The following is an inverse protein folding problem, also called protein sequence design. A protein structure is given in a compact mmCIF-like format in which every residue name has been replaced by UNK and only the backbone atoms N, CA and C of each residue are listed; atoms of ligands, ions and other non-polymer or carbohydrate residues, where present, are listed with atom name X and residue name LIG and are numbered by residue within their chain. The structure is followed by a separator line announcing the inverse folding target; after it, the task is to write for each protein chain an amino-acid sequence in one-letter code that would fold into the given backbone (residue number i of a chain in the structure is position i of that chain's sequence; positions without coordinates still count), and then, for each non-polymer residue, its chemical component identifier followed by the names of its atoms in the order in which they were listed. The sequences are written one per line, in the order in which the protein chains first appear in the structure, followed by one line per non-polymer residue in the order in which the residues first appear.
data_IF_041993706348
#
_entry.id   IF_041993706348
#
_cell.length_a   1.000
_cell.length_b   1.000
_cell.length_c   1.000
_cell.angle_alpha   90.00
_cell.angle_beta   90.00
_cell.angle_gamma   90.00
#
_symmetry.space_group_name_H-M   'P 1'
#
loop_
_entity.id
_entity.type
_entity.pdbx_description
1 polymer ?
#
# COMPACT_ATOMS: atom_id res chain seq x y z
N UNK A 1 -46.09 -0.11 49.41
CA UNK A 1 -44.70 -0.57 49.67
C UNK A 1 -44.39 -1.45 48.36
N UNK A 2 -45.25 -1.61 47.50
CA UNK A 2 -44.55 -2.24 45.87
C UNK A 2 -43.90 -1.66 45.18
N UNK A 3 -43.85 -0.07 44.92
CA UNK A 3 -43.46 0.61 44.18
C UNK A 3 -42.44 1.55 44.54
N UNK A 4 -42.22 1.42 45.87
CA UNK A 4 -40.60 1.95 46.07
C UNK A 4 -39.35 1.27 45.94
N UNK A 5 -39.44 0.29 45.45
CA UNK A 5 -38.39 -0.80 45.50
C UNK A 5 -37.65 -0.81 44.34
N UNK A 6 -38.81 -0.44 43.32
CA UNK A 6 -38.45 -0.59 41.74
C UNK A 6 -37.07 0.55 41.38
N UNK A 7 -37.31 1.54 41.56
CA UNK A 7 -36.79 3.08 41.55
C UNK A 7 -35.41 3.00 41.73
N UNK A 8 -34.85 2.20 42.75
CA UNK A 8 -33.80 2.13 43.68
C UNK A 8 -32.70 1.14 43.08
N UNK A 9 -33.56 0.18 42.26
CA UNK A 9 -32.79 -0.75 42.39
C UNK A 9 -32.47 -0.11 40.05
N UNK A 10 -33.60 0.43 39.50
CA UNK A 10 -32.81 0.60 38.40
C UNK A 10 -32.03 1.93 38.38
N UNK A 11 -31.94 2.80 39.30
CA UNK A 11 -30.68 3.76 39.75
C UNK A 11 -29.46 3.26 39.87
N UNK A 12 -29.08 1.70 40.80
CA UNK A 12 -27.83 1.41 40.92
C UNK A 12 -27.38 0.51 39.99
N UNK A 13 -28.14 0.05 38.88
CA UNK A 13 -28.21 -0.59 37.34
C UNK A 13 -27.41 0.23 36.40
N UNK A 14 -27.79 1.95 36.76
CA UNK A 14 -27.71 2.98 36.04
C UNK A 14 -26.13 3.90 36.11
N UNK A 15 -26.07 3.38 37.14
CA UNK A 15 -24.26 3.89 37.78
C UNK A 15 -23.04 3.08 37.97
N UNK A 16 -23.63 2.09 37.64
CA UNK A 16 -21.94 0.88 37.97
C UNK A 16 -21.89 0.46 36.32
N UNK A 17 -21.72 1.17 35.75
CA UNK A 17 -20.23 0.90 34.84
C UNK A 17 -19.59 1.99 34.52
N UNK A 18 -19.52 3.27 35.38
CA UNK A 18 -18.75 4.81 35.92
C UNK A 18 -17.59 4.20 36.40
N UNK A 19 -17.78 2.91 37.37
CA UNK A 19 -16.59 2.53 38.07
C UNK A 19 -15.61 1.15 37.71
N UNK A 20 -15.73 0.74 36.27
CA UNK A 20 -14.89 0.66 35.67
C UNK A 20 -14.35 0.96 34.85
N UNK A 21 -14.05 1.90 35.08
CA UNK A 21 -13.33 2.62 33.94
C UNK A 21 -11.97 3.53 34.94
N UNK A 22 -10.76 2.19 35.31
CA UNK A 22 -9.56 2.78 35.73
C UNK A 22 -8.82 1.35 35.13
N UNK A 23 -7.72 2.09 34.23
CA UNK A 23 -6.71 2.23 33.66
C UNK A 23 -6.79 1.60 32.38
N UNK A 24 -7.58 3.02 31.55
CA UNK A 24 -6.76 3.79 30.78
C UNK A 24 -6.43 5.11 30.53
N UNK A 25 -6.15 5.57 31.91
CA UNK A 25 -4.11 7.05 32.01
C UNK A 25 -3.52 5.79 31.19
N UNK A 26 -3.52 5.29 29.92
CA UNK A 26 -2.09 5.38 29.48
C UNK A 26 -2.28 7.00 28.60
N UNK A 27 -1.32 7.76 29.86
CA UNK A 27 -0.84 9.07 29.28
C UNK A 27 -1.36 9.70 28.22
N UNK A 28 -2.33 10.48 27.69
CA UNK A 28 -2.41 11.11 27.30
C UNK A 28 -1.98 12.51 27.30
N UNK A 29 -0.57 12.63 27.75
CA UNK A 29 0.25 13.19 27.34
C UNK A 29 0.28 14.27 26.03
N UNK A 30 -0.33 15.10 25.95
CA UNK A 30 -0.48 16.03 24.73
C UNK A 30 0.70 15.58 23.65
N UNK A 31 -0.17 14.85 22.86
CA UNK A 31 0.06 14.48 21.53
C UNK A 31 0.05 16.02 20.63
N UNK A 32 -0.26 16.77 21.14
CA UNK A 32 -0.26 18.29 20.32
C UNK A 32 0.90 18.73 20.31
N UNK A 33 2.37 18.38 21.01
CA UNK A 33 3.43 18.78 21.18
C UNK A 33 4.61 17.76 20.19
N UNK A 34 4.28 16.62 19.25
CA UNK A 34 4.92 15.62 18.42
C UNK A 34 4.40 16.13 17.43
N UNK A 35 5.99 16.64 16.41
CA UNK A 35 5.70 16.67 15.14
C UNK A 35 6.06 15.35 14.06
N UNK A 36 5.31 15.33 13.65
CA UNK A 36 4.81 13.96 12.39
C UNK A 36 5.78 14.18 11.42
N UNK A 37 7.05 13.52 10.95
CA UNK A 37 7.58 14.17 10.10
C UNK A 37 8.15 12.78 9.24
N UNK A 38 8.28 12.81 7.72
CA UNK A 38 9.21 11.40 7.07
C UNK A 38 11.11 11.50 7.14
N UNK A 39 11.39 10.54 7.44
CA UNK A 39 13.16 10.67 7.18
C UNK A 39 12.88 10.95 5.94
N UNK A 40 14.07 11.85 5.27
CA UNK A 40 14.19 12.22 4.26
C UNK A 40 15.63 11.42 3.63
N UNK A 41 16.24 11.31 4.65
CA UNK A 41 17.30 10.77 4.78
C UNK A 41 17.42 9.11 3.76
N UNK A 42 16.40 8.64 3.94
CA UNK A 42 16.00 7.26 2.86
C UNK A 42 15.77 7.69 1.61
N UNK A 43 15.17 9.27 1.36
CA UNK A 43 14.94 9.18 -0.07
C UNK A 43 16.15 9.65 -0.46
N UNK A 44 16.87 10.66 -0.01
CA UNK A 44 18.45 11.24 -0.22
C UNK A 44 19.21 10.34 -0.84
N UNK A 45 18.85 8.70 -1.08
CA UNK A 45 19.57 8.35 -1.49
C UNK A 45 19.36 7.53 -2.76
N UNK A 46 17.67 7.79 -3.63
CA UNK A 46 17.19 7.57 -4.79
C UNK A 46 17.96 8.45 -5.30
N UNK A 47 18.39 7.84 -6.64
CA UNK A 47 19.43 8.87 -7.63
C UNK A 47 21.12 8.45 -7.39
N UNK A 48 21.52 7.81 -6.22
CA UNK A 48 22.68 7.82 -5.89
C UNK A 48 23.09 6.65 -6.56
N UNK A 49 24.67 6.88 -7.02
CA UNK A 49 25.52 5.81 -8.00
C UNK A 49 26.07 4.83 -6.66
N UNK A 50 26.05 3.68 -6.79
CA UNK A 50 27.06 2.87 -5.96
C UNK A 50 27.84 3.46 -5.43
N UNK A 51 28.90 3.75 -6.11
CA UNK A 51 30.36 4.20 -5.67
C UNK A 51 30.06 5.73 -4.41
N UNK A 52 28.61 6.48 -4.66
CA UNK A 52 28.37 7.46 -3.69
C UNK A 52 27.45 6.74 -2.41
N UNK A 53 26.52 5.74 -2.39
CA UNK A 53 26.59 5.01 -1.55
C UNK A 53 27.60 4.71 -0.79
N UNK A 54 28.49 4.33 -1.33
CA UNK A 54 29.62 3.27 -0.75
C UNK A 54 30.35 3.97 0.01
N UNK A 55 30.66 5.77 -0.18
CA UNK A 55 31.56 6.76 0.23
C UNK A 55 30.54 7.22 1.43
N UNK A 56 29.08 7.14 0.94
CA UNK A 56 28.17 7.65 2.18
C UNK A 56 28.03 6.36 3.28
N UNK A 57 28.20 5.15 3.02
CA UNK A 57 28.29 3.97 4.44
C UNK A 57 28.81 3.49 4.68
N UNK A 58 30.15 3.38 3.57
CA UNK A 58 31.29 2.34 3.90
C UNK A 58 31.29 1.58 2.79
N UNK A 59 32.13 0.76 2.90
CA UNK A 59 32.27 -0.18 1.71
C UNK A 59 31.47 -1.62 2.78
N UNK A 60 32.20 -1.94 3.78
CA UNK A 60 31.40 -2.89 4.46
C UNK A 60 29.77 -3.00 4.62
N UNK A 61 29.40 -1.83 4.90
CA UNK A 61 27.97 -1.50 4.95
C UNK A 61 27.09 -1.82 3.93
N UNK A 62 27.55 -1.14 2.73
CA UNK A 62 26.92 -1.40 1.47
C UNK A 62 26.54 -2.33 1.27
N UNK A 63 27.89 -3.56 1.07
CA UNK A 63 27.44 -4.83 0.61
C UNK A 63 27.20 -5.77 1.90
N UNK A 64 26.48 -5.66 3.04
CA UNK A 64 25.75 -6.14 3.64
C UNK A 64 24.50 -5.82 3.23
N UNK A 65 24.13 -5.09 3.09
CA UNK A 65 22.63 -4.22 2.31
C UNK A 65 22.27 -3.88 1.01
N UNK A 66 23.32 -4.61 0.12
CA UNK A 66 23.42 -3.97 -1.26
C UNK A 66 22.02 -4.49 -1.59
N UNK A 67 21.61 -5.72 -1.63
CA UNK A 67 20.30 -6.18 -1.95
C UNK A 67 18.92 -5.42 -1.20
N UNK A 68 19.53 -4.23 -0.54
CA UNK A 68 17.98 -3.33 -0.41
C UNK A 68 17.83 -2.54 -1.03
N UNK A 69 19.11 -2.26 -2.19
CA UNK A 69 18.82 -1.11 -2.68
C UNK A 69 18.73 -1.99 -4.14
N UNK A 70 18.13 -0.84 -4.89
CA UNK A 70 17.72 -1.48 -6.59
C UNK A 70 18.15 -0.78 -7.45
N UNK A 71 19.16 -0.86 -8.46
CA UNK A 71 19.89 0.26 -8.94
C UNK A 71 19.04 0.17 -10.88
N UNK A 72 18.79 1.03 -11.66
CA UNK A 72 18.59 0.71 -12.89
C UNK A 72 20.27 1.19 -13.58
N UNK A 73 20.89 0.74 -14.50
CA UNK A 73 22.06 1.09 -15.09
C UNK A 73 22.82 1.34 -13.62
N UNK A 74 23.63 2.43 -13.35
CA UNK A 74 23.99 3.05 -12.43
C UNK A 74 23.61 3.71 -11.52
N UNK A 75 21.76 4.12 -11.30
CA UNK A 75 21.39 4.99 -10.42
C UNK A 75 20.59 3.92 -9.53
N UNK A 76 20.03 4.20 -7.97
CA UNK A 76 19.44 3.57 -7.32
C UNK A 76 17.66 4.20 -7.66
N UNK A 77 17.46 3.38 -8.06
CA UNK A 77 15.64 3.51 -8.17
C UNK A 77 14.57 3.04 -7.16
N UNK A 78 15.41 2.18 -6.33
CA UNK A 78 14.77 2.14 -5.08
C UNK A 78 15.53 1.41 -4.10
N UNK A 79 14.54 1.13 -2.85
CA UNK A 79 15.57 1.16 -1.71
C UNK A 79 14.58 0.27 -0.24
N UNK A 80 14.78 -1.10 -0.19
CA UNK A 80 14.14 -1.68 0.48
C UNK A 80 14.18 -2.30 1.73
N UNK A 81 13.43 -3.30 2.34
CA UNK A 81 14.05 -3.86 4.09
C UNK A 81 14.19 -2.43 4.75
N UNK A 82 13.36 -1.43 4.76
CA UNK A 82 13.26 -0.23 6.14
C UNK A 82 12.11 -0.87 7.62
N UNK A 83 12.42 -0.60 8.34
CA UNK A 83 11.14 -0.72 9.17
C UNK A 83 9.71 0.82 9.28
N UNK A 84 8.62 1.09 9.79
CA UNK A 84 7.98 2.44 9.22
C UNK A 84 8.36 3.04 10.02
N UNK A 85 9.59 2.72 11.60
CA UNK A 85 9.83 4.01 12.52
C UNK A 85 10.94 4.47 12.08
N UNK A 86 11.81 3.53 10.83
CA UNK A 86 13.04 4.02 9.99
C UNK A 86 12.60 4.94 9.23
N UNK A 87 11.65 5.34 8.64
CA UNK A 87 10.92 6.09 7.57
C UNK A 87 10.15 7.15 8.09
N UNK A 88 9.13 7.11 9.27
CA UNK A 88 8.24 7.71 9.86
C UNK A 88 8.91 8.21 11.54
N UNK A 89 8.83 9.22 11.50
CA UNK A 89 8.96 10.10 13.11
C UNK A 89 7.24 10.04 13.99
N UNK A 90 7.60 9.65 15.20
CA UNK A 90 6.64 8.95 16.15
C UNK A 90 5.75 8.52 15.73
N UNK A 91 5.77 7.24 15.05
CA UNK A 91 5.11 6.37 14.09
C UNK A 91 4.50 5.62 15.47
N UNK A 92 3.31 5.33 15.65
CA UNK A 92 2.62 3.98 16.49
C UNK A 92 2.24 2.93 15.69
N UNK A 93 2.67 1.97 15.86
CA UNK A 93 1.90 0.62 15.66
C UNK A 93 0.71 0.57 15.81
N UNK A 94 -0.19 0.42 14.76
CA UNK A 94 -1.89 0.69 15.35
C UNK A 94 -2.84 1.47 14.08
N UNK A 95 -1.70 2.39 13.70
CA UNK A 95 -1.72 4.05 12.94
C UNK A 95 -2.40 3.08 11.54
N UNK A 96 -3.71 3.86 11.18
CA UNK A 96 -4.36 3.20 9.86
C UNK A 96 -3.69 3.62 8.99
N UNK A 97 -3.70 3.19 7.55
CA UNK A 97 -2.79 3.88 6.33
C UNK A 97 -3.49 5.54 6.00
N UNK A 98 -4.74 6.09 6.60
CA UNK A 98 -5.50 6.94 6.26
C UNK A 98 -4.63 7.91 7.30
N UNK A 99 -4.40 7.42 8.39
CA UNK A 99 -3.96 8.44 9.84
C UNK A 99 -2.28 8.57 9.36
N UNK A 100 -1.82 7.78 8.62
CA UNK A 100 -0.29 7.88 8.19
C UNK A 100 -0.65 9.00 7.17
N UNK A 101 -1.25 8.80 5.98
CA UNK A 101 -1.24 9.71 5.20
C UNK A 101 -1.27 10.70 5.60
N UNK A 102 -2.33 11.48 6.38
CA UNK A 102 -2.92 12.65 7.15
C UNK A 102 -1.54 13.18 7.97
N UNK A 103 -1.13 12.44 9.36
CA UNK A 103 0.09 12.78 9.69
C UNK A 103 1.63 13.05 8.97
N UNK A 104 1.61 12.29 8.06
CA UNK A 104 3.26 12.60 7.32
C UNK A 104 2.93 13.36 5.80
N UNK A 105 1.99 13.92 6.24
CA UNK A 105 1.73 14.48 4.55
C UNK A 105 1.97 13.62 2.80
N UNK A 106 1.28 12.52 3.14
CA UNK A 106 1.65 11.14 1.82
C UNK A 106 0.32 10.97 1.44
N UNK A 107 0.43 10.89 -0.12
CA UNK A 107 -1.11 10.46 -0.48
C UNK A 107 -1.49 8.94 -0.61
N UNK A 108 -2.36 8.69 0.05
CA UNK A 108 -2.42 7.07 0.18
C UNK A 108 -2.85 6.90 -1.73
N UNK A 109 -2.51 5.82 -2.01
CA UNK A 109 -2.68 5.54 -3.52
C UNK A 109 -3.99 4.42 -2.90
N UNK A 110 -3.51 3.48 -1.94
CA UNK A 110 -4.41 2.31 -2.43
C UNK A 110 -3.47 1.90 -1.01
N UNK A 111 -4.55 0.25 -0.45
CA UNK A 111 -3.98 -0.62 0.22
C UNK A 111 -4.33 -2.10 -0.70
N UNK A 112 -2.97 -3.04 -0.31
CA UNK A 112 -3.37 -4.27 -0.68
C UNK A 112 -4.15 -5.22 0.48
N UNK A 113 -5.29 -5.37 0.06
CA UNK A 113 -6.11 -5.91 0.97
C UNK A 113 -6.06 -8.01 1.58
N UNK A 114 -5.49 -8.08 0.38
CA UNK A 114 -5.24 -9.50 0.29
C UNK A 114 -4.29 -10.54 0.32
N UNK A 115 -3.90 -11.78 0.96
CA UNK A 115 -2.71 -12.92 0.96
C UNK A 115 -3.79 -14.07 0.12
N UNK A 116 -3.10 -14.82 -0.62
CA UNK A 116 -3.90 -16.08 -1.31
C UNK A 116 -2.73 -17.40 -0.04
N UNK A 117 -3.16 -17.07 0.90
CA UNK A 117 -2.79 -19.05 1.81
C UNK A 117 -3.38 -19.86 0.64
N UNK A 118 -3.30 -20.96 0.45
CA UNK A 118 -3.34 -22.31 0.11
C UNK A 118 -4.89 -22.63 0.39
N UNK A 119 -5.90 -21.69 -0.47
CA UNK A 119 -7.27 -21.98 -0.34
C UNK A 119 -8.21 -21.42 0.60
N UNK A 120 -7.83 -20.37 1.41
CA UNK A 120 -8.65 -19.80 2.24
C UNK A 120 -7.98 -17.67 1.76
N UNK A 121 -8.85 -17.44 1.53
CA UNK A 121 -8.99 -15.72 1.37
C UNK A 121 -9.08 -15.48 2.88
N UNK A 122 -7.40 -15.19 3.46
CA UNK A 122 -7.07 -14.70 4.62
C UNK A 122 -7.32 -12.69 4.74
N UNK A 123 -7.05 -11.95 5.40
CA UNK A 123 -7.21 -10.83 5.55
C UNK A 123 -5.96 -10.32 6.73
N UNK A 124 -4.73 -10.44 6.30
CA UNK A 124 -3.74 -9.97 7.30
C UNK A 124 -2.48 -9.38 6.62
N UNK A 125 -1.80 -8.68 7.35
CA UNK A 125 -1.44 -7.46 6.87
C UNK A 125 -1.86 -6.54 5.67
N UNK A 126 -2.33 -5.34 6.39
CA UNK A 126 -2.74 -4.12 5.42
C UNK A 126 -1.41 -3.18 4.93
N UNK A 127 -0.63 -3.67 3.46
CA UNK A 127 0.35 -3.17 2.96
C UNK A 127 -0.23 -1.68 2.14
N UNK A 128 -0.13 -0.81 2.38
CA UNK A 128 -0.49 0.52 2.06
C UNK A 128 0.92 1.27 1.22
N UNK A 129 0.09 1.63 0.27
CA UNK A 129 0.99 2.30 -0.57
C UNK A 129 1.21 3.88 -1.01
N UNK A 130 2.25 4.42 -1.12
CA UNK A 130 1.22 5.85 -0.75
C UNK A 130 2.30 6.85 -2.29
N UNK A 131 2.47 7.78 -1.88
CA UNK A 131 2.80 9.10 -2.76
C UNK A 131 3.49 10.03 -1.82
N UNK A 132 4.90 10.78 -2.30
CA UNK A 132 5.54 11.62 -1.78
C UNK A 132 6.63 11.95 -2.49
N UNK A 133 6.61 13.39 -3.17
CA UNK A 133 8.10 13.82 -3.45
C UNK A 133 8.16 13.38 -4.65
N UNK A 134 7.47 12.82 -5.60
CA UNK A 134 7.41 12.27 -6.50
C UNK A 134 8.21 10.58 -6.35
N UNK A 135 8.02 10.10 -5.11
CA UNK A 135 8.20 8.68 -5.04
C UNK A 135 7.10 7.53 -4.71
N UNK A 136 7.04 6.96 -5.03
CA UNK A 136 6.19 5.06 -4.29
C UNK A 136 6.57 4.98 -3.11
N UNK A 137 5.78 5.11 -2.05
CA UNK A 137 6.52 4.16 -0.62
C UNK A 137 5.43 3.14 -0.23
N UNK A 138 6.11 2.59 0.00
CA UNK A 138 5.01 1.14 0.29
C UNK A 138 5.66 0.42 1.91
N UNK A 139 4.16 0.53 2.57
CA UNK A 139 4.55 0.30 4.79
C UNK A 139 3.60 -0.73 4.43
N UNK A 140 4.25 -2.25 5.07
CA UNK A 140 3.21 -3.03 5.89
C UNK A 140 2.85 -2.33 7.19
N UNK A 141 1.54 -2.03 7.10
CA UNK A 141 0.94 -1.26 8.46
C UNK A 141 0.09 -2.61 9.37
N UNK A 142 0.85 -2.69 10.29
CA UNK A 142 -0.06 -4.22 11.09
C UNK A 142 -1.09 -3.51 11.47
N UNK A 143 -2.30 -4.76 11.51
CA UNK A 143 -3.44 -4.73 12.13
C UNK A 143 -3.83 -5.77 12.76
N UNK A 144 -4.44 -5.09 14.32
CA UNK A 144 -4.70 -6.33 15.33
C UNK A 144 -3.52 -7.35 16.47
N UNK A 145 -3.42 -7.19 17.17
CA UNK A 145 -3.32 -8.30 18.01
C UNK A 145 -3.61 -9.17 18.28
N UNK A 146 -2.86 -10.34 17.94
CA UNK A 146 -3.43 -11.60 17.85
C UNK A 146 -3.05 -12.43 16.61
N UNK A 147 -2.44 -12.21 15.62
CA UNK A 147 -2.27 -13.24 14.47
C UNK A 147 -0.55 -12.70 14.13
N UNK A 148 0.00 -14.31 14.37
CA UNK A 148 1.18 -14.05 14.21
C UNK A 148 1.44 -13.72 13.01
N UNK A 149 2.51 -12.57 13.32
CA UNK A 149 3.19 -11.33 11.77
C UNK A 149 3.75 -12.98 10.71
N UNK A 150 3.15 -12.77 9.64
CA UNK A 150 3.77 -13.98 8.64
C UNK A 150 4.49 -12.87 8.09
N UNK A 151 5.78 -12.69 7.89
CA UNK A 151 6.70 -12.38 7.27
C UNK A 151 6.41 -11.43 6.63
N UNK A 152 6.01 -10.66 6.14
CA UNK A 152 5.64 -8.99 5.57
C UNK A 152 6.36 -8.06 6.00
N UNK A 153 6.54 -8.02 7.41
CA UNK A 153 7.44 -6.59 8.45
C UNK A 153 8.57 -6.29 7.14
N UNK A 154 9.28 -6.83 6.50
CA UNK A 154 10.70 -6.74 5.94
C UNK A 154 10.49 -6.37 4.69
N UNK A 155 9.25 -5.75 3.74
CA UNK A 155 8.83 -5.52 1.91
C UNK A 155 8.69 -3.94 2.05
N UNK A 156 8.86 -3.31 3.37
CA UNK A 156 8.65 -1.98 3.01
C UNK A 156 9.53 -1.14 1.67
N UNK A 157 9.31 -0.38 0.99
CA UNK A 157 9.81 0.07 0.07
C UNK A 157 10.06 1.86 -0.35
N UNK A 158 10.76 2.29 -0.83
CA UNK A 158 11.16 3.52 -1.65
C UNK A 158 11.24 3.01 -3.20
N UNK A 159 10.36 3.44 -4.17
CA UNK A 159 10.57 3.40 -5.55
C UNK A 159 10.49 4.78 -6.03
N UNK A 160 11.44 4.83 -6.97
CA UNK A 160 10.90 5.68 -8.21
C UNK A 160 9.46 4.96 -8.98
N UNK A 161 8.38 5.95 -9.30
CA UNK A 161 7.74 5.20 -10.72
C UNK A 161 8.22 4.13 -11.11
N UNK A 162 8.85 4.76 -11.99
CA UNK A 162 9.75 3.74 -12.87
C UNK A 162 10.09 2.52 -12.79
N UNK A 163 10.54 2.45 -11.59
CA UNK A 163 11.06 1.27 -11.02
C UNK A 163 9.63 0.20 -10.60
N UNK A 164 8.64 1.25 -9.84
CA UNK A 164 7.71 0.50 -8.97
C UNK A 164 6.84 0.03 -10.33
N UNK A 165 6.59 0.73 -11.19
CA UNK A 165 5.26 0.11 -12.23
C UNK A 165 6.36 -1.23 -13.28
N UNK A 166 7.14 -1.57 -12.70
CA UNK A 166 7.70 -3.24 -13.39
C UNK A 166 7.34 -4.14 -12.46
N UNK A 167 6.62 -4.96 -12.51
CA UNK A 167 5.82 -6.31 -12.42
C UNK A 167 7.12 -7.13 -12.48
N UNK A 168 7.11 -8.30 -11.19
CA UNK A 168 8.22 -8.73 -11.23
C UNK A 168 7.56 -10.29 -10.01
N UNK A 169 6.66 -10.88 -10.49
CA UNK A 169 6.25 -12.31 -9.87
C UNK A 169 6.74 -13.22 -10.45
N UNK A 170 7.25 -14.37 -9.01
CA UNK A 170 7.60 -15.66 -9.59
C UNK A 170 8.09 -16.07 -10.99
N UNK A 171 9.12 -15.37 -11.16
CA UNK A 171 9.97 -15.09 -12.65
C UNK A 171 9.24 -14.71 -13.85
N UNK A 172 7.70 -14.03 -13.73
CA UNK A 172 7.32 -13.22 -14.83
C UNK A 172 7.66 -11.98 -14.65
N UNK A 173 8.05 -11.49 -16.00
CA UNK A 173 8.80 -10.01 -15.83
C UNK A 173 7.63 -9.08 -16.63
N UNK A 174 7.24 -7.96 -16.22
CA UNK A 174 6.34 -7.02 -16.96
C UNK A 174 6.71 -5.98 -16.87
N UNK A 175 7.47 -5.33 -17.96
CA UNK A 175 7.37 -3.76 -18.04
C UNK A 175 7.00 -3.12 -18.72
N UNK A 176 6.24 -2.21 -18.12
CA UNK A 176 5.11 -1.15 -19.11
C UNK A 176 5.81 -0.09 -19.87
N UNK A 177 7.19 0.14 -19.70
CA UNK A 177 7.73 0.92 -19.57
C UNK A 177 7.93 1.05 -21.16
N UNK A 178 7.34 2.18 -22.23
CA UNK A 178 7.23 2.52 -23.83
C UNK A 178 5.77 2.19 -23.89
N UNK A 179 5.15 1.48 -23.32
CA UNK A 179 3.44 1.13 -23.78
C UNK A 179 2.98 2.73 -23.84
N UNK A 180 2.59 2.57 -25.28
CA UNK A 180 1.40 4.18 -24.88
C UNK A 180 0.61 4.02 -24.69
N UNK A 181 -0.23 4.01 -23.47
CA UNK A 181 -1.41 4.21 -22.41
C UNK A 181 -0.99 5.05 -21.90
N UNK A 182 -2.77 5.34 -21.73
CA UNK A 182 -3.33 6.46 -20.67
C UNK A 182 -3.85 5.99 -19.06
N UNK A 183 -3.26 5.48 -19.06
CA UNK A 183 -3.15 4.57 -17.78
C UNK A 183 -2.10 4.09 -17.13
N UNK A 184 -1.91 4.20 -15.50
CA UNK A 184 -0.59 4.13 -14.85
C UNK A 184 -0.74 2.75 -14.33
N UNK A 185 0.36 2.45 -14.30
CA UNK A 185 0.41 0.66 -13.50
C UNK A 185 1.49 0.90 -12.52
N UNK A 186 0.57 0.88 -11.15
CA UNK A 186 1.33 0.53 -10.16
C UNK A 186 2.12 -1.07 -9.40
N UNK A 187 2.80 -1.58 -10.10
CA UNK A 187 3.58 -2.62 -9.92
C UNK A 187 2.34 -3.80 -10.46
N UNK A 188 2.34 -4.48 -9.06
CA UNK A 188 1.17 -5.60 -9.12
C UNK A 188 -0.01 -5.13 -8.63
N UNK A 189 -0.36 -4.46 -7.88
CA UNK A 189 -1.27 -3.36 -7.19
C UNK A 189 -2.26 -3.03 -7.04
N UNK A 190 -1.94 -2.05 -8.40
CA UNK A 190 -3.11 -1.06 -8.71
C UNK A 190 -2.74 -0.50 -10.38
N UNK A 191 -3.77 0.24 -10.74
CA UNK A 191 -3.84 0.75 -12.08
C UNK A 191 -4.62 1.80 -11.71
N UNK A 192 -4.03 3.37 -12.09
CA UNK A 192 -4.65 4.62 -12.01
C UNK A 192 -5.46 4.78 -13.70
N UNK A 193 -6.47 5.09 -13.12
CA UNK A 193 -7.31 5.48 -14.27
C UNK A 193 -7.83 6.70 -14.60
N UNK A 194 -7.79 7.51 -15.72
CA UNK A 194 -8.57 8.86 -16.07
C UNK A 194 -10.23 9.35 -15.67
N UNK A 195 -10.29 10.00 -15.47
CA UNK A 195 -11.76 10.36 -14.49
C UNK A 195 -12.84 10.15 -15.77
N UNK A 196 -12.35 10.15 -17.10
CA UNK A 196 -13.29 9.77 -18.23
C UNK A 196 -13.63 8.16 -18.70
N UNK A 197 -12.40 7.63 -18.30
CA UNK A 197 -12.27 6.38 -18.20
C UNK A 197 -12.93 4.98 -18.48
N UNK A 198 -13.73 3.95 -19.46
CA UNK A 198 -14.48 3.67 -19.50
C UNK A 198 -13.98 1.71 -19.35
N UNK A 199 -14.56 0.91 -18.83
CA UNK A 199 -14.23 -0.60 -19.08
C UNK A 199 -13.60 -0.86 -20.30
N UNK A 200 -14.58 -0.45 -21.20
CA UNK A 200 -13.85 -0.60 -23.06
C UNK A 200 -12.91 -0.05 -23.69
N UNK A 201 -12.77 1.37 -23.34
CA UNK A 201 -11.61 1.99 -23.32
C UNK A 201 -10.04 1.59 -22.69
N UNK A 202 -10.41 1.03 -21.60
CA UNK A 202 -9.11 -0.23 -21.77
C UNK A 202 -9.13 -1.14 -21.63
N UNK A 203 -9.85 -1.90 -22.13
CA UNK A 203 -9.44 -3.64 -22.85
C UNK A 203 -9.45 -2.95 -24.46
N UNK A 204 -9.72 -1.58 -24.86
CA UNK A 204 -8.99 -1.26 -26.07
C UNK A 204 -7.27 -0.47 -25.66
N UNK A 205 -7.42 -0.62 -24.89
CA UNK A 205 -5.93 0.21 -24.60
C UNK A 205 -4.83 -0.41 -25.20
N UNK A 206 -3.33 -0.02 -25.27
CA UNK A 206 -2.09 -1.32 -26.03
C UNK A 206 -2.01 -1.89 -24.20
N UNK A 207 -1.76 -1.23 -23.09
CA UNK A 207 -1.43 -1.93 -21.61
C UNK A 207 -2.39 -3.12 -21.48
N UNK A 208 -3.99 -3.02 -21.42
CA UNK A 208 -4.39 -4.10 -21.45
C UNK A 208 -4.12 -5.42 -22.09
N UNK A 209 -3.81 -5.14 -23.25
CA UNK A 209 -3.14 -6.39 -24.00
C UNK A 209 -2.14 -6.73 -23.76
N UNK A 210 -1.09 -5.77 -23.43
CA UNK A 210 -0.06 -6.26 -23.10
C UNK A 210 -0.05 -6.84 -21.58
N UNK A 211 -0.91 -6.07 -20.34
CA UNK A 211 -1.02 -7.22 -19.07
C UNK A 211 -1.66 -8.50 -19.54
N UNK A 212 -2.61 -8.83 -20.50
CA UNK A 212 -2.89 -9.76 -21.10
C UNK A 212 -2.03 -10.85 -21.57
N UNK A 213 -1.36 -10.48 -22.34
CA UNK A 213 0.26 -11.53 -22.84
C UNK A 213 1.25 -11.72 -21.59
N UNK A 214 1.25 -10.85 -20.48
CA UNK A 214 2.36 -10.85 -19.61
C UNK A 214 1.38 -12.25 -18.79
N UNK A 215 -0.07 -12.13 -17.62
CA UNK A 215 -0.52 -12.98 -17.05
C UNK A 215 -1.33 -13.55 -17.44
N UNK A 216 -1.83 -14.23 -18.76
CA UNK A 216 -2.99 -15.31 -18.90
C UNK A 216 -2.64 -16.37 -19.48
N UNK A 217 -1.17 -16.32 -20.00
CA UNK A 217 -0.68 -17.73 -20.32
C UNK A 217 0.08 -18.50 -19.13
N UNK A 218 -1.05 -19.16 -18.25
CA UNK A 218 -0.09 -19.76 -17.47
C UNK A 218 -1.17 -20.74 -16.34
N UNK A 219 -2.42 -19.99 -15.76
CA UNK A 219 -3.60 -20.53 -15.20
C UNK A 219 -4.81 -19.92 -15.30
N UNK A 220 -6.02 -21.14 -15.38
CA UNK A 220 -7.64 -20.30 -15.42
C UNK A 220 -8.23 -19.98 -16.33
N UNK A 221 -7.58 -20.23 -17.69
CA UNK A 221 -8.32 -20.11 -18.82
C UNK A 221 -9.07 -18.99 -18.87
N UNK A 222 -8.80 -17.95 -18.22
CA UNK A 222 -9.15 -16.43 -18.97
C UNK A 222 -8.50 -16.12 -20.28
N UNK A 223 -9.69 -15.11 -20.62
CA UNK A 223 -9.12 -14.86 -22.37
C UNK A 223 -9.12 -13.33 -22.22
N UNK A 224 -9.72 -12.52 -21.18
CA UNK A 224 -9.74 -11.17 -20.83
C UNK A 224 -9.87 -10.55 -19.15
N UNK A 225 -9.00 -9.86 -19.11
CA UNK A 225 -9.48 -9.18 -17.91
C UNK A 225 -11.12 -9.04 -17.51
N UNK A 226 -11.52 -8.90 -16.29
CA UNK A 226 -12.45 -9.42 -15.80
C UNK A 226 -12.42 -7.76 -14.29
N UNK A 227 -13.91 -7.53 -14.16
CA UNK A 227 -13.27 -6.33 -13.33
C UNK A 227 -14.88 -6.48 -12.30
N UNK A 228 -14.76 -5.94 -11.03
CA UNK A 228 -15.67 -5.91 -10.20
C UNK A 228 -15.68 -4.95 -9.53
N UNK A 229 -16.82 -4.77 -9.17
CA UNK A 229 -17.23 -3.73 -8.04
C UNK A 229 -18.10 -4.19 -6.75
N UNK A 230 -18.48 -3.36 -5.49
CA UNK A 230 -18.74 -3.56 -4.93
C UNK A 230 -19.92 -4.97 -4.41
N UNK A 231 -20.88 -4.89 -6.24
CA UNK A 231 -22.03 -5.64 -5.43
C UNK A 231 -21.74 -6.74 -7.18
N UNK A 232 -20.04 -6.86 -7.51
CA UNK A 232 -20.04 -8.16 -7.68
C UNK A 232 -19.37 -7.80 -9.45
N UNK A 233 -19.65 -8.41 -10.28
CA UNK A 233 -18.69 -8.75 -11.79
C UNK A 233 -19.45 -7.56 -12.78
N UNK A 234 -18.45 -6.54 -12.94
CA UNK A 234 -19.24 -5.38 -14.43
C UNK A 234 -18.11 -5.99 -15.65
N UNK A 235 -19.11 -5.81 -16.26
CA UNK A 235 -18.72 -5.55 -17.49
C UNK A 235 -19.09 -4.90 -18.02
N UNK A 236 -19.61 -3.47 -18.25
CA UNK A 236 -19.37 -1.87 -19.10
C UNK A 236 -19.48 -1.06 -18.09
N UNK A 237 -19.47 0.04 -18.91
CA UNK A 237 -19.59 1.25 -18.12
C UNK A 237 -18.42 2.05 -17.55
N UNK A 238 -18.39 2.56 -16.97
CA UNK A 238 -17.12 3.56 -16.04
C UNK A 238 -16.31 2.64 -15.23
N UNK A 239 -14.84 2.99 -15.52
CA UNK A 239 -13.98 2.14 -14.20
C UNK A 239 -13.77 3.47 -13.46
N UNK A 240 -14.16 3.11 -12.28
CA UNK A 240 -14.58 3.83 -11.25
C UNK A 240 -13.25 3.24 -10.28
N UNK A 241 -12.41 3.96 -9.48
CA UNK A 241 -11.44 4.06 -7.96
C UNK A 241 -12.74 3.18 -7.31
N UNK A 242 -11.53 1.96 -6.58
CA UNK A 242 -12.61 0.96 -5.61
C UNK A 242 -12.68 -0.13 -7.00
N UNK A 243 -13.31 -0.16 -7.71
CA UNK A 243 -13.13 -1.51 -8.81
C UNK A 243 -11.48 -2.17 -8.42
N UNK A 244 -12.63 -3.59 -8.64
CA UNK A 244 -10.71 -4.49 -8.99
C UNK A 244 -10.72 -5.40 -10.16
N UNK A 245 -9.47 -5.01 -10.95
CA UNK A 245 -9.55 -5.97 -11.89
C UNK A 245 -8.34 -7.15 -11.90
N UNK A 246 -8.99 -8.23 -12.47
CA UNK A 246 -8.65 -9.39 -12.18
C UNK A 246 -8.36 -10.10 -13.92
N UNK A 247 -7.02 -9.96 -13.97
CA UNK A 247 -5.92 -10.48 -15.46
C UNK A 247 -5.25 -11.89 -14.81
N UNK A 248 -5.63 -12.82 -15.44
CA UNK A 248 -4.97 -14.30 -14.92
C UNK A 248 -5.00 -14.53 -13.61
N UNK A 249 -3.56 -14.44 -12.93
CA UNK A 249 -2.54 -14.76 -11.73
C UNK A 249 -2.99 -13.74 -11.24
N UNK A 250 -3.44 -12.77 -11.82
CA UNK A 250 -2.60 -10.73 -11.06
C UNK A 250 -4.03 -9.89 -11.17
N UNK A 251 -4.34 -9.37 -9.86
CA UNK A 251 -5.33 -8.64 -9.49
C UNK A 251 -5.05 -7.33 -9.32
N UNK A 252 -5.88 -5.94 -10.10
CA UNK A 252 -5.54 -4.94 -10.01
C UNK A 252 -6.05 -3.93 -8.88
N UNK A 253 -6.29 -3.19 -7.76
CA UNK A 253 -7.20 -2.17 -7.55
C UNK A 253 -7.43 -0.87 -8.16
N UNK A 254 -8.24 -0.58 -8.82
CA UNK A 254 -8.47 0.66 -9.74
C UNK A 254 -8.44 1.91 -8.77
N UNK A 255 -7.64 2.78 -8.74
CA UNK A 255 -7.43 3.91 -8.23
C UNK A 255 -7.51 4.96 -8.89
N UNK A 256 -8.01 6.56 -8.96
CA UNK A 256 -7.56 7.80 -9.11
C UNK A 256 -6.69 7.87 -10.12
N UNK A 257 -5.94 8.36 -10.91
CA UNK A 257 -4.74 8.61 -11.72
C UNK A 257 -4.18 9.57 -11.17
N UNK A 258 -2.90 9.69 -10.52
CA UNK A 258 -1.84 10.24 -9.91
C UNK A 258 -0.98 11.48 -11.16
N UNK A 259 -1.47 12.82 -10.85
CA UNK A 259 -0.89 13.46 -11.97
C UNK A 259 0.74 14.00 -11.45
N UNK A 260 0.68 14.03 -10.13
CA UNK A 260 1.99 14.46 -9.29
C UNK A 260 3.17 13.48 -10.00
N UNK A 261 2.85 12.37 -10.44
CA UNK A 261 3.81 11.41 -11.33
C UNK A 261 4.34 11.91 -13.15
N UNK A 262 3.31 12.84 -13.32
CA UNK A 262 3.63 12.91 -14.68
C UNK A 262 4.66 14.26 -14.45
N UNK A 263 5.05 14.72 -13.36
CA UNK A 263 6.07 16.21 -13.81
C UNK A 263 7.22 15.59 -13.70
N UNK A 264 7.98 14.35 -14.19
CA UNK A 264 9.55 14.51 -14.55
C UNK A 264 10.08 14.59 -16.12
#
# INVERSE_FOLDING_TARGET
MKRQITFVLVFLLCVLPLAACDNKERTQESKENLTYEINKDIFADIGLTPEQLQEKYGPSVLEERKRDFRFDVDKCVGIESFTAEELLSNYENGMTPEEVAELYEMKLLTTRMYFYEFGSRGSSATKAFFTVDGLIVTLGLEQEKGEEIGYDSSNNGVFTVDEFNIVRYQNLYFNPKGIDSRYQVFGEVAIGVPEDATIEDFLNDPLADAIKDAWLPGFWRMKQPKFFGDEGEVTSGKLTPGMRIDAGTAEFSVIPYVEELEQQ
#
